data_IF_459377810021
#
_entry.id   IF_459377810021
#
_cell.length_a   1.000
_cell.length_b   1.000
_cell.length_c   1.000
_cell.angle_alpha   90.00
_cell.angle_beta   90.00
_cell.angle_gamma   90.00
#
_symmetry.space_group_name_H-M   'P 1'
#
loop_
_entity.id
_entity.type
_entity.pdbx_description
1 polymer ?
#
# COMPACT_ATOMS: atom_id res chain seq x y z
N UNK A 1 -0.97 -13.48 -12.16
CA UNK A 1 -1.75 -12.49 -11.03
C UNK A 1 -2.34 -10.91 -11.65
N UNK A 2 -3.47 -10.31 -11.87
CA UNK A 2 -3.65 -9.26 -12.82
C UNK A 2 -3.34 -7.86 -12.14
N UNK A 3 -3.03 -6.90 -12.65
CA UNK A 3 -2.61 -5.42 -12.03
C UNK A 3 -3.81 -5.35 -10.98
N UNK A 4 -5.21 -5.57 -11.62
CA UNK A 4 -6.38 -4.95 -10.97
C UNK A 4 -6.40 -5.63 -9.76
N UNK A 5 -6.12 -7.55 -9.58
CA UNK A 5 -6.25 -8.09 -8.72
C UNK A 5 -5.46 -7.74 -7.68
N UNK A 6 -4.05 -7.77 -7.86
CA UNK A 6 -2.95 -7.00 -6.74
C UNK A 6 -3.37 -5.75 -6.35
N UNK A 7 -3.98 -4.76 -7.27
CA UNK A 7 -4.31 -3.61 -6.61
C UNK A 7 -5.32 -3.80 -5.50
N UNK A 8 -6.33 -4.13 -5.54
CA UNK A 8 -7.61 -4.82 -5.25
C UNK A 8 -6.57 -5.27 -3.64
N UNK A 9 -5.82 -6.51 -3.60
CA UNK A 9 -5.43 -7.35 -2.51
C UNK A 9 -4.57 -6.06 -1.53
N UNK A 10 -3.72 -5.12 -2.22
CA UNK A 10 -2.83 -4.57 -1.56
C UNK A 10 -3.87 -3.26 -1.06
N UNK A 11 -5.19 -2.77 -1.65
CA UNK A 11 -5.54 -1.51 -1.19
C UNK A 11 -6.62 -2.08 0.50
N UNK A 12 -6.78 -3.19 0.12
CA UNK A 12 -7.28 -4.34 1.49
C UNK A 12 -7.02 -4.03 2.29
N UNK A 13 -5.48 -5.05 2.13
CA UNK A 13 -4.84 -4.81 3.05
C UNK A 13 -4.19 -3.37 4.38
N UNK A 14 -3.91 -2.53 3.10
CA UNK A 14 -3.84 -1.34 3.46
C UNK A 14 -4.75 -0.31 4.35
N UNK A 15 -6.06 -0.95 3.79
CA UNK A 15 -7.01 -0.24 4.85
C UNK A 15 -7.25 -0.75 6.09
N UNK A 16 -7.12 -1.92 6.34
CA UNK A 16 -7.09 -2.96 7.22
C UNK A 16 -5.69 -2.30 8.13
N UNK A 17 -4.79 -2.33 7.69
CA UNK A 17 -3.64 -1.42 8.38
C UNK A 17 -3.50 -0.19 8.39
N UNK A 18 -3.98 0.63 9.31
CA UNK A 18 -4.08 2.46 9.09
C UNK A 18 -2.40 2.32 9.27
N UNK A 19 -1.68 2.05 9.76
CA UNK A 19 -0.14 2.33 10.31
C UNK A 19 0.70 1.89 9.18
N UNK A 20 0.27 1.00 8.28
CA UNK A 20 0.92 0.67 6.86
C UNK A 20 1.54 -0.29 7.36
N UNK A 21 2.28 -1.11 6.66
CA UNK A 21 3.02 -2.30 6.09
C UNK A 21 4.08 -1.86 5.11
N UNK A 22 5.06 -3.18 5.68
CA UNK A 22 6.65 -2.58 4.92
C UNK A 22 5.91 -4.07 3.77
N UNK A 23 6.82 -3.84 2.41
CA UNK A 23 7.06 -4.94 1.46
C UNK A 23 6.80 -6.03 1.71
N UNK A 24 7.69 -6.27 2.68
CA UNK A 24 8.08 -8.11 3.12
C UNK A 24 6.93 -7.98 4.25
N UNK A 25 5.63 -7.60 5.03
CA UNK A 25 4.90 -7.55 5.67
C UNK A 25 3.62 -8.16 4.32
N UNK A 26 3.45 -7.32 3.35
CA UNK A 26 2.14 -7.63 2.42
C UNK A 26 2.89 -8.86 1.95
N UNK A 27 4.07 -9.07 1.38
CA UNK A 27 4.13 -10.35 0.74
C UNK A 27 3.62 -11.60 1.48
N UNK A 28 3.83 -11.31 3.00
CA UNK A 28 3.43 -12.66 3.90
C UNK A 28 2.41 -12.33 4.04
N UNK A 29 2.00 -11.26 4.01
CA UNK A 29 0.32 -11.55 4.79
C UNK A 29 -0.39 -11.97 3.20
N UNK A 30 -0.53 -11.77 2.14
CA UNK A 30 -1.06 -11.86 1.30
C UNK A 30 -0.59 -12.85 0.33
N UNK A 31 0.86 -13.72 0.80
CA UNK A 31 0.93 -14.85 -0.20
C UNK A 31 1.52 -14.58 -1.13
N UNK A 32 2.23 -13.45 -1.40
CA UNK A 32 2.42 -13.12 -2.82
C UNK A 32 4.00 -13.73 -3.51
N UNK A 33 4.30 -13.97 -4.72
CA UNK A 33 5.83 -14.90 -4.53
C UNK A 33 6.32 -13.97 -5.64
N UNK A 34 6.37 -12.45 -5.23
CA UNK A 34 7.11 -11.67 -6.15
C UNK A 34 8.46 -11.23 -5.06
N UNK A 35 9.76 -10.97 -5.40
CA UNK A 35 10.45 -10.81 -4.44
C UNK A 35 10.69 -9.00 -4.34
N UNK A 36 10.06 -8.49 -5.58
CA UNK A 36 10.24 -7.32 -5.30
C UNK A 36 8.94 -6.25 -5.65
N UNK A 37 8.64 -5.66 -5.96
CA UNK A 37 7.34 -4.58 -5.95
C UNK A 37 7.54 -4.27 -7.66
N UNK A 38 6.20 -4.66 -8.80
CA UNK A 38 6.80 -4.01 -9.72
C UNK A 38 6.73 -2.40 -9.81
N UNK A 39 7.68 -1.59 -10.52
CA UNK A 39 7.53 -0.39 -10.52
C UNK A 39 6.55 0.01 -11.39
N UNK A 40 5.95 0.28 -12.11
CA UNK A 40 4.92 0.31 -12.94
C UNK A 40 3.74 0.07 -12.33
N UNK A 41 2.91 -0.85 -11.75
CA UNK A 41 2.04 -0.95 -10.94
C UNK A 41 2.30 -0.27 -9.60
N UNK A 42 3.46 0.20 -9.24
CA UNK A 42 3.31 1.34 -7.64
C UNK A 42 3.22 2.04 -8.03
N UNK A 43 3.80 2.78 -9.52
CA UNK A 43 3.52 4.24 -9.84
C UNK A 43 1.84 4.36 -10.21
N UNK A 44 1.11 2.87 -11.01
CA UNK A 44 -0.19 3.12 -10.99
C UNK A 44 -1.01 3.28 -9.70
N UNK A 45 -0.77 2.83 -8.88
CA UNK A 45 -1.18 2.73 -7.46
C UNK A 45 -0.96 3.66 -6.51
N UNK A 46 -0.21 4.25 -6.86
CA UNK A 46 0.07 6.04 -6.06
C UNK A 46 -1.09 6.86 -6.62
N UNK A 47 -0.99 6.74 -8.08
CA UNK A 47 -2.20 7.63 -8.91
C UNK A 47 -3.34 7.05 -8.77
N UNK A 48 -3.92 5.73 -8.87
CA UNK A 48 -5.44 5.15 -8.79
C UNK A 48 -6.13 4.84 -7.23
N UNK A 49 -5.26 4.33 -5.95
CA UNK A 49 -5.62 4.39 -5.00
C UNK A 49 -4.74 5.33 -3.93
N UNK A 50 -4.29 5.99 -4.50
CA UNK A 50 -3.52 7.08 -3.45
C UNK A 50 -2.26 6.02 -2.57
N UNK A 51 -1.47 5.37 -2.90
CA UNK A 51 -0.73 4.81 -2.08
C UNK A 51 0.52 5.69 -2.08
N UNK A 52 0.83 5.18 -1.08
CA UNK A 52 2.28 6.12 -0.61
C UNK A 52 2.89 5.29 0.31
N UNK A 53 4.78 5.71 -0.12
CA UNK A 53 5.60 4.60 0.66
C UNK A 53 6.79 5.78 1.29
N UNK A 54 6.42 5.82 2.63
CA UNK A 54 7.79 6.17 3.38
C UNK A 54 8.52 6.32 3.94
N UNK A 55 9.24 6.13 4.71
CA UNK A 55 10.36 5.64 5.37
C UNK A 55 9.88 5.76 6.66
N UNK A 56 9.88 4.41 7.02
CA UNK A 56 9.34 3.89 8.60
C UNK A 56 11.11 3.76 9.27
N UNK A 57 10.87 3.07 10.27
CA UNK A 57 12.33 3.14 11.57
C UNK A 57 13.48 2.34 10.56
N UNK A 58 13.42 1.53 10.01
CA UNK A 58 14.63 0.60 9.50
C UNK A 58 14.49 0.96 7.95
N UNK A 59 15.03 0.28 6.91
CA UNK A 59 15.56 0.56 5.54
C UNK A 59 14.10 0.70 5.09
N UNK A 60 13.08 -0.86 5.13
CA UNK A 60 12.21 -0.52 4.30
C UNK A 60 11.23 0.71 4.74
N UNK A 61 10.52 0.54 3.11
CA UNK A 61 9.48 1.80 3.03
C UNK A 61 8.15 0.99 3.86
N UNK A 62 7.10 1.71 4.52
CA UNK A 62 6.10 1.87 4.65
C UNK A 62 4.99 2.28 3.84
N UNK A 63 4.33 1.27 3.89
CA UNK A 63 2.80 1.22 2.52
C UNK A 63 1.86 2.02 2.74
N UNK A 64 1.32 2.55 2.72
CA UNK A 64 0.14 3.19 3.49
C UNK A 64 -0.98 3.98 2.35
N UNK A 65 -2.13 4.32 2.66
CA UNK A 65 -2.91 5.02 1.69
C UNK A 65 -2.98 6.52 2.45
N UNK A 66 -2.59 6.94 1.29
CA UNK A 66 -2.89 8.68 2.14
C UNK A 66 -4.67 8.88 2.34
N UNK A 67 -5.61 7.87 2.17
CA UNK A 67 -7.06 7.71 2.18
C UNK A 67 -7.40 7.41 3.06
N UNK A 68 -6.34 7.06 3.81
CA UNK A 68 -6.58 6.66 5.71
C UNK A 68 -6.93 7.17 6.41
N UNK A 69 -8.05 6.78 7.49
CA UNK A 69 -8.87 7.41 8.34
C UNK A 69 -8.70 8.71 8.80
N UNK A 70 -7.29 8.98 9.24
CA UNK A 70 -6.66 10.08 9.43
C UNK A 70 -6.90 11.60 8.59
N UNK A 71 -6.31 11.08 7.19
CA UNK A 71 -6.70 11.91 6.05
C UNK A 71 -7.87 12.14 6.12
N UNK A 72 -9.19 11.50 6.27
CA UNK A 72 -10.25 11.98 5.93
C UNK A 72 -11.07 12.55 6.34
N UNK A 73 -10.25 12.83 7.84
CA UNK A 73 -11.25 14.03 8.75
C UNK A 73 -11.31 15.09 8.32
N UNK A 74 -9.99 15.91 7.59
CA UNK A 74 -10.18 17.14 7.03
C UNK A 74 -11.00 17.36 6.15
N UNK A 75 -11.23 16.07 5.37
CA UNK A 75 -12.31 16.61 4.63
C UNK A 75 -13.42 17.43 5.11
N UNK A 76 -13.89 17.22 5.84
CA UNK A 76 -14.92 17.95 5.73
C UNK A 76 -15.20 19.34 5.95
N UNK A 77 -14.40 19.28 5.50
CA UNK A 77 -14.73 20.68 6.15
C UNK A 77 -15.21 21.11 4.81
#
# INVERSE_FOLDING_TARGET
MRYVEFRELIQNELQNNPKGSTWAELKKSLKLSYNNPCPTWVKNMEREIGLVRLKGNGRALVWNLNQNPINSNRVKL
#
